data_IF_022847023549
#
_entry.id   IF_022847023549
#
_cell.length_a   1.000
_cell.length_b   1.000
_cell.length_c   1.000
_cell.angle_alpha   90.00
_cell.angle_beta   90.00
_cell.angle_gamma   90.00
#
_symmetry.space_group_name_H-M   'P 1'
#
loop_
_entity.id
_entity.type
_entity.pdbx_description
1 polymer ?
#
# COMPACT_ATOMS: atom_id res chain seq x y z
N UNK A 1 -5.49 18.27 4.66
CA UNK A 1 -5.09 17.44 3.45
C UNK A 1 -6.09 16.31 3.67
N UNK A 2 -6.51 15.75 2.33
CA UNK A 2 -7.33 14.62 2.48
C UNK A 2 -7.23 13.72 3.09
N UNK A 3 -7.88 12.49 3.74
CA UNK A 3 -7.61 11.28 4.34
C UNK A 3 -7.03 10.46 3.13
N UNK A 4 -6.23 9.48 2.58
CA UNK A 4 -5.91 8.30 1.48
C UNK A 4 -6.92 7.19 2.03
N UNK A 5 -8.04 7.00 1.62
CA UNK A 5 -9.02 5.68 1.63
C UNK A 5 -8.32 4.49 2.22
N UNK A 6 -8.81 3.40 2.45
CA UNK A 6 -8.19 2.28 2.50
C UNK A 6 -9.09 1.50 1.00
N UNK A 7 -7.81 1.52 0.44
CA UNK A 7 -7.71 0.50 -1.00
C UNK A 7 -7.48 -1.07 -1.20
N UNK A 8 -8.24 -1.68 -1.76
CA UNK A 8 -8.34 -3.16 -2.18
C UNK A 8 -7.82 -3.47 -3.17
N UNK A 9 -7.00 -2.85 -4.17
CA UNK A 9 -6.46 -3.37 -5.75
C UNK A 9 -4.97 -2.41 -5.64
N UNK A 10 -4.52 -3.82 -6.59
CA UNK A 10 -3.26 -2.51 -7.23
C UNK A 10 -3.46 -1.56 -8.23
N UNK A 11 -4.30 -1.98 -8.52
CA UNK A 11 -4.91 -0.67 -10.12
C UNK A 11 -5.25 0.26 -9.15
N UNK A 12 -6.50 0.75 -8.14
CA UNK A 12 -6.85 1.64 -7.27
C UNK A 12 -5.92 2.55 -6.59
N UNK A 13 -4.29 1.49 -5.77
CA UNK A 13 -3.52 1.82 -5.47
C UNK A 13 -2.38 2.81 -6.30
N UNK A 14 -1.93 1.75 -7.51
CA UNK A 14 -1.28 2.68 -8.88
C UNK A 14 -1.94 4.23 -8.78
N UNK A 15 -3.39 4.64 -9.32
CA UNK A 15 -4.01 5.55 -9.65
C UNK A 15 -3.96 6.91 -8.33
N UNK A 16 -3.42 6.75 -6.97
CA UNK A 16 -3.82 7.60 -6.69
C UNK A 16 -1.85 8.21 -6.39
N UNK A 17 -0.35 7.03 -6.53
CA UNK A 17 0.41 7.32 -6.57
C UNK A 17 1.48 7.58 -8.30
N UNK A 18 0.24 7.28 -9.00
CA UNK A 18 0.99 7.80 -10.46
C UNK A 18 1.34 8.60 -10.57
N UNK A 19 0.98 9.91 -10.03
CA UNK A 19 2.31 11.18 -10.32
C UNK A 19 3.56 11.35 -10.17
N UNK A 20 3.60 10.27 -8.91
CA UNK A 20 5.00 10.13 -8.46
C UNK A 20 5.77 8.69 -8.25
N UNK A 21 4.98 8.03 -9.14
CA UNK A 21 6.03 6.89 -9.59
C UNK A 21 5.20 6.29 -10.61
N UNK A 22 6.29 5.50 -11.36
CA UNK A 22 6.44 5.19 -12.01
C UNK A 22 5.45 3.81 -12.33
N UNK A 23 4.63 2.99 -13.37
CA UNK A 23 3.72 1.81 -13.60
C UNK A 23 5.03 0.67 -13.09
N UNK A 24 6.40 0.67 -13.51
CA UNK A 24 7.27 -0.19 -13.22
C UNK A 24 7.46 -0.68 -12.00
N UNK A 25 8.09 0.86 -11.30
CA UNK A 25 8.56 0.07 -10.06
C UNK A 25 7.16 0.51 -8.82
N UNK A 26 6.42 0.50 -8.86
CA UNK A 26 4.95 0.13 -8.48
C UNK A 26 4.85 -1.36 -8.46
N UNK A 27 4.81 -2.06 -9.35
CA UNK A 27 4.56 -3.21 -9.86
C UNK A 27 5.92 -3.85 -8.77
N UNK A 28 6.95 -3.55 -9.07
CA UNK A 28 8.60 -4.33 -7.99
C UNK A 28 7.52 -4.06 -7.09
N UNK A 29 7.69 -2.87 -6.41
CA UNK A 29 7.52 -2.91 -4.79
C UNK A 29 6.44 -3.61 -4.40
N UNK A 30 4.67 -3.50 -4.85
CA UNK A 30 3.82 -3.84 -4.13
C UNK A 30 4.03 -5.48 -4.51
N UNK A 31 4.75 -6.29 -5.39
CA UNK A 31 4.68 -7.03 -5.69
C UNK A 31 5.62 -8.18 -4.47
N UNK A 32 7.02 -7.65 -4.12
CA UNK A 32 7.55 -7.58 -3.26
C UNK A 32 6.57 -7.57 -1.79
N UNK A 33 6.16 -6.64 -1.70
CA UNK A 33 5.27 -6.61 -0.54
C UNK A 33 4.30 -7.93 -0.26
N UNK A 34 3.85 -8.56 -1.46
CA UNK A 34 2.65 -9.16 -1.44
C UNK A 34 3.65 -10.36 -1.22
N UNK A 35 4.80 -11.08 -1.84
CA UNK A 35 5.35 -11.87 -1.05
C UNK A 35 5.82 -12.01 -0.06
N UNK A 36 6.08 -11.06 0.66
CA UNK A 36 6.34 -11.01 2.16
C UNK A 36 5.46 -11.26 3.34
N UNK A 37 4.36 -10.19 3.06
CA UNK A 37 3.02 -10.60 3.33
C UNK A 37 2.57 -11.72 3.67
N UNK A 38 2.22 -12.35 2.53
CA UNK A 38 1.17 -13.35 2.25
C UNK A 38 2.04 -14.33 0.98
N UNK A 39 3.16 -15.27 1.32
CA UNK A 39 3.79 -16.32 0.93
C UNK A 39 3.00 -17.49 0.24
N UNK A 40 1.74 -17.55 0.70
CA UNK A 40 1.49 -18.40 0.14
C UNK A 40 0.46 -17.93 -1.17
N UNK A 41 0.04 -16.73 -1.64
CA UNK A 41 -0.67 -16.25 -2.39
C UNK A 41 0.22 -15.48 -3.83
N UNK A 42 -0.27 -15.89 -4.37
CA UNK A 42 0.72 -15.28 -5.86
C UNK A 42 0.69 -13.64 -5.94
N UNK A 43 1.68 -13.38 -6.01
CA UNK A 43 2.35 -11.93 -6.24
C UNK A 43 1.52 -10.83 -7.27
N UNK A 44 1.30 -12.00 -8.41
CA UNK A 44 0.91 -11.22 -9.76
C UNK A 44 -1.03 -11.09 -9.16
N UNK A 45 -1.39 -11.79 -8.11
CA UNK A 45 -2.65 -11.04 -7.79
C UNK A 45 -3.46 -9.52 -8.06
N UNK A 46 -4.31 -9.70 -7.93
CA UNK A 46 -5.24 -7.64 -8.76
C UNK A 46 -5.36 -7.35 -7.28
N UNK A 47 -6.11 -7.92 -6.52
CA UNK A 47 -6.34 -7.51 -4.56
C UNK A 47 -5.02 -7.49 -3.70
N UNK A 48 -5.46 -6.47 -2.93
CA UNK A 48 -4.52 -6.18 -1.72
C UNK A 48 -5.17 -6.25 -0.74
N UNK A 49 -4.36 -7.26 0.62
CA UNK A 49 -5.05 -7.18 1.77
C UNK A 49 -4.86 -6.04 2.74
N UNK A 50 -5.52 -6.09 3.45
CA UNK A 50 -5.17 -4.81 4.44
C UNK A 50 -3.76 -5.02 4.85
N UNK A 51 -3.18 -5.96 4.98
CA UNK A 51 -1.71 -5.95 5.60
C UNK A 51 -0.67 -5.30 4.54
N UNK A 52 -0.78 -6.05 3.09
CA UNK A 52 -0.36 -5.37 2.40
C UNK A 52 -0.55 -3.70 2.06
N UNK A 53 -1.95 -3.06 1.91
CA UNK A 53 -1.81 -1.98 1.93
C UNK A 53 -1.13 -1.21 2.92
N UNK A 54 -1.25 -1.59 3.89
CA UNK A 54 -0.40 -1.10 5.50
C UNK A 54 1.04 -1.17 5.31
N UNK A 55 1.22 -1.96 5.31
CA UNK A 55 2.83 -2.09 4.29
C UNK A 55 2.99 -1.05 3.41
N UNK A 56 2.79 -0.87 2.45
CA UNK A 56 3.25 0.07 1.41
C UNK A 56 2.91 1.33 1.80
N UNK A 57 1.83 1.76 2.08
CA UNK A 57 1.92 2.84 2.76
C UNK A 57 3.24 3.26 4.03
N UNK A 58 3.08 2.60 4.91
CA UNK A 58 4.07 3.01 5.52
C UNK A 58 5.75 2.93 5.58
N UNK A 59 6.40 1.98 4.27
CA UNK A 59 7.19 1.79 3.32
C UNK A 59 7.04 3.31 2.73
N UNK A 60 6.43 3.52 1.72
CA UNK A 60 6.59 4.59 0.82
C UNK A 60 5.78 6.06 1.25
N UNK A 61 5.26 6.11 2.15
CA UNK A 61 4.84 7.16 2.51
C UNK A 61 3.11 7.21 2.07
N UNK A 62 2.70 8.35 1.75
CA UNK A 62 1.30 8.69 1.21
C UNK A 62 1.38 9.21 0.14
N UNK A 63 0.72 9.27 -1.14
CA UNK A 63 1.05 10.22 -1.63
C UNK A 63 0.50 11.96 -1.49
N UNK A 64 1.19 12.86 -2.21
CA UNK A 64 0.92 14.30 -2.44
C UNK A 64 -0.24 14.68 -2.17
N UNK A 65 -0.45 15.49 -1.10
CA UNK A 65 -1.62 15.97 -0.80
C UNK A 65 -2.96 15.33 -0.27
N UNK A 66 -2.58 13.57 0.30
CA UNK A 66 -3.15 12.23 0.88
C UNK A 66 -1.92 12.56 2.34
N UNK A 67 -3.09 12.34 3.61
CA UNK A 67 -2.46 11.44 4.88
C UNK A 67 -3.39 10.34 5.31
N UNK A 68 -2.38 9.60 6.27
CA UNK A 68 -3.15 8.54 6.94
C UNK A 68 -4.14 9.08 7.96
N UNK A 69 -5.33 8.67 7.91
CA UNK A 69 -6.38 8.44 8.56
C UNK A 69 -5.95 8.14 10.47
N UNK A 70 -6.06 8.71 11.56
CA UNK A 70 -6.01 8.19 12.97
C UNK A 70 -5.67 6.58 12.70
N UNK A 71 -7.38 5.62 12.43
CA UNK A 71 -7.12 4.46 12.89
C UNK A 71 -6.40 3.57 11.60
N UNK A 72 -6.10 4.23 10.11
CA UNK A 72 -4.34 3.76 9.50
C UNK A 72 -3.35 3.68 10.31
N UNK A 73 -3.43 4.81 11.15
CA UNK A 73 -1.40 4.86 11.60
C UNK A 73 -1.97 4.24 12.93
N UNK A 74 -3.17 3.61 13.65
CA UNK A 74 -2.84 3.25 14.80
C UNK A 74 -2.93 1.51 14.29
N UNK A 75 -3.33 1.20 13.84
CA UNK A 75 -3.34 -0.18 12.67
C UNK A 75 -1.90 -0.44 12.30
N UNK A 76 -0.98 0.47 11.78
CA UNK A 76 0.58 0.55 11.23
C UNK A 76 1.00 0.02 12.74
N UNK A 77 0.87 0.97 14.03
CA UNK A 77 1.56 0.44 15.20
C UNK A 77 1.13 -0.64 15.75
N UNK A 78 0.02 -1.07 16.03
CA UNK A 78 -0.92 -2.29 16.90
C UNK A 78 0.15 -3.51 15.61
N UNK A 79 0.79 -3.33 14.52
CA UNK A 79 1.06 -4.38 13.55
C UNK A 79 2.64 -4.60 13.64
N UNK A 80 3.25 -3.62 14.24
CA UNK A 80 4.58 -3.38 14.40
C UNK A 80 5.47 -3.27 12.62
N UNK A 81 4.66 -2.46 11.53
CA UNK A 81 4.88 -2.37 10.16
C UNK A 81 6.04 -1.34 10.43
N UNK A 82 7.31 -1.53 9.73
CA UNK A 82 8.20 -0.14 9.88
C UNK A 82 8.43 -0.26 8.50
#
# INVERSE_FOLDING_TARGET
MKHLPTIRTKKQLYEYYALEMNKRDFRYFINDIIEECSPHRSCFCRSLTFKEFLTFVARYGTPQGYELSPYIKEEIQKRGIN
#
